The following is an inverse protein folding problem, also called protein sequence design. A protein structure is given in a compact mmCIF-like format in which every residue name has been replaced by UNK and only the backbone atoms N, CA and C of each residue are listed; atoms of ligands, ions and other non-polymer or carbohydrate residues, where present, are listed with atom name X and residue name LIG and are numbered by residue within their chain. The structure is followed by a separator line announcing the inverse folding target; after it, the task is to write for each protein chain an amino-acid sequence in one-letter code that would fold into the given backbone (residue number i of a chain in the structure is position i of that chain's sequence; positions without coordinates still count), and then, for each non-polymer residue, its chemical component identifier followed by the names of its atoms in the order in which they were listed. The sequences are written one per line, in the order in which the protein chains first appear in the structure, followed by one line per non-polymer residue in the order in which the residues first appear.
data_IF_272081125020
#
_entry.id   IF_272081125020
#
_cell.length_a   1.000
_cell.length_b   1.000
_cell.length_c   1.000
_cell.angle_alpha   90.00
_cell.angle_beta   90.00
_cell.angle_gamma   90.00
#
_symmetry.space_group_name_H-M   'P 1'
#
loop_
_entity.id
_entity.type
_entity.pdbx_description
1 polymer ?
#
# COMPACT_ATOMS: atom_id res chain seq x y z
N UNK A 1 21.40 -2.95 -1.85
CA UNK A 1 20.65 -1.64 -1.88
C UNK A 1 19.52 -1.67 -1.56
N UNK A 2 18.58 -0.60 -1.46
CA UNK A 2 17.46 -0.35 -1.13
C UNK A 2 16.61 -0.62 -2.87
N UNK A 3 15.26 -1.48 -2.71
CA UNK A 3 14.49 -1.29 -4.24
C UNK A 3 13.66 -0.29 -3.76
N UNK A 4 13.78 0.90 -4.54
CA UNK A 4 12.70 1.88 -4.35
C UNK A 4 11.25 1.60 -5.95
N UNK A 5 10.27 1.84 -5.41
CA UNK A 5 9.17 1.72 -6.58
C UNK A 5 8.47 3.07 -6.23
N UNK A 6 8.56 3.49 -7.77
CA UNK A 6 7.06 4.89 -7.69
C UNK A 6 5.52 4.41 -7.37
N UNK A 7 5.07 5.09 -6.32
CA UNK A 7 3.74 5.28 -6.52
C UNK A 7 3.07 6.01 -7.45
N UNK A 8 2.12 5.59 -9.00
CA UNK A 8 2.09 6.41 -9.84
C UNK A 8 0.94 7.39 -9.71
N UNK A 9 0.08 6.62 -8.28
CA UNK A 9 -0.95 7.72 -8.14
C UNK A 9 -0.64 8.88 -7.74
N UNK A 10 0.53 9.12 -6.94
CA UNK A 10 0.65 9.95 -6.23
C UNK A 10 2.09 10.68 -6.64
N UNK A 11 3.12 9.95 -7.54
CA UNK A 11 4.18 10.64 -7.91
C UNK A 11 3.78 10.78 -9.79
N UNK A 12 4.48 11.66 -10.54
CA UNK A 12 4.45 11.81 -11.82
C UNK A 12 2.64 12.11 -12.07
N UNK A 13 1.99 12.72 -11.16
CA UNK A 13 0.53 13.11 -11.42
C UNK A 13 0.42 14.26 -12.23
N UNK A 14 1.81 15.56 -13.10
CA UNK A 14 1.77 16.05 -14.08
C UNK A 14 1.63 15.79 -15.65
N UNK A 15 1.73 13.97 -15.41
CA UNK A 15 0.85 13.57 -16.79
C UNK A 15 0.08 12.92 -16.64
N UNK A 16 -0.16 12.20 -17.76
CA UNK A 16 -1.63 11.15 -17.49
C UNK A 16 -1.07 9.39 -17.45
N UNK A 17 -1.97 9.15 -16.97
CA UNK A 17 -1.74 8.00 -15.84
C UNK A 17 -0.83 6.64 -16.44
N UNK A 18 -1.33 6.41 -18.11
CA UNK A 18 -0.49 5.61 -18.86
C UNK A 18 0.80 6.49 -18.96
N UNK A 19 1.08 8.08 -19.05
CA UNK A 19 2.58 8.07 -19.28
C UNK A 19 3.65 8.21 -18.22
N UNK A 20 2.78 8.05 -17.18
CA UNK A 20 3.86 8.42 -15.83
C UNK A 20 4.68 6.73 -16.10
N UNK A 21 3.96 5.59 -16.30
CA UNK A 21 5.47 4.43 -16.55
C UNK A 21 6.36 5.04 -17.29
N UNK A 22 6.26 5.51 -18.46
CA UNK A 22 7.68 5.86 -19.10
C UNK A 22 7.93 7.02 -18.12
N UNK A 23 7.99 8.04 -17.39
CA UNK A 23 8.37 8.73 -16.62
C UNK A 23 8.91 8.25 -15.58
N UNK A 24 8.03 7.19 -14.64
CA UNK A 24 8.93 6.59 -13.89
C UNK A 24 10.47 6.19 -14.42
N UNK A 25 10.51 5.31 -15.46
CA UNK A 25 11.39 4.48 -16.12
C UNK A 25 12.37 5.47 -16.61
N UNK A 26 12.26 6.57 -17.28
CA UNK A 26 12.99 7.66 -17.09
C UNK A 26 14.01 7.69 -16.46
N UNK A 27 13.03 8.28 -14.91
CA UNK A 27 13.47 8.75 -13.58
C UNK A 27 14.53 7.53 -13.32
N UNK A 28 14.68 6.28 -13.48
CA UNK A 28 15.88 5.52 -12.93
C UNK A 28 15.08 4.32 -11.89
N UNK A 29 13.31 4.19 -12.14
CA UNK A 29 12.45 3.63 -11.40
C UNK A 29 12.89 2.15 -11.73
N UNK A 30 12.54 1.27 -10.95
CA UNK A 30 12.34 -0.39 -11.61
C UNK A 30 11.17 -1.11 -11.36
N UNK A 31 10.19 -0.51 -9.85
CA UNK A 31 9.48 -1.16 -9.64
C UNK A 31 8.58 0.26 -9.60
N UNK A 32 7.37 -0.13 -9.88
CA UNK A 32 5.93 0.54 -9.39
C UNK A 32 4.68 0.15 -9.11
N UNK A 33 4.12 0.82 -8.38
CA UNK A 33 3.11 0.81 -7.38
C UNK A 33 1.49 1.36 -7.80
N UNK A 34 0.39 1.81 -7.68
CA UNK A 34 -0.72 2.36 -7.66
C UNK A 34 -1.50 1.85 -7.11
N UNK A 35 -2.79 2.64 -6.54
CA UNK A 35 -3.56 2.44 -5.74
C UNK A 35 -4.77 1.33 -7.20
N UNK A 36 -5.13 1.40 -7.93
CA UNK A 36 -6.47 1.22 -8.62
C UNK A 36 -5.93 0.94 -9.96
N UNK A 37 -6.27 0.06 -10.49
CA UNK A 37 -5.95 -0.42 -11.97
C UNK A 37 -7.03 -0.72 -12.28
N UNK A 38 -8.12 -0.80 -12.08
CA UNK A 38 -9.40 -1.63 -12.55
C UNK A 38 -10.42 -0.30 -14.01
N UNK A 39 -10.11 0.52 -14.07
CA UNK A 39 -10.30 1.23 -15.26
C UNK A 39 -9.66 1.36 -15.96
N UNK A 40 -8.37 0.69 -16.09
CA UNK A 40 -7.64 0.28 -17.37
C UNK A 40 -7.67 -1.06 -17.89
N UNK A 41 -7.29 -1.17 -19.03
CA UNK A 41 -7.30 -2.42 -19.96
C UNK A 41 -5.79 -3.60 -19.39
N UNK A 42 -6.28 -4.48 -18.65
CA UNK A 42 -5.16 -5.25 -18.36
C UNK A 42 -3.60 -5.47 -18.98
N UNK A 43 -4.11 -5.46 -20.71
CA UNK A 43 -3.22 -5.83 -22.20
C UNK A 43 -2.82 -4.35 -22.06
N UNK A 44 -2.97 -3.35 -22.03
CA UNK A 44 -2.13 -1.71 -21.84
C UNK A 44 -2.00 -1.83 -20.86
N UNK A 45 -1.72 -1.78 -19.80
CA UNK A 45 -1.26 -2.16 -18.35
C UNK A 45 0.39 -3.26 -18.60
N UNK A 46 0.24 -4.57 -19.00
CA UNK A 46 1.15 -5.57 -19.10
C UNK A 46 1.87 -4.69 -20.07
N UNK A 47 1.21 -3.78 -21.02
CA UNK A 47 2.42 -3.31 -22.15
C UNK A 47 3.37 -2.47 -21.51
N UNK A 48 2.68 -1.41 -20.78
CA UNK A 48 3.51 -0.44 -20.23
C UNK A 48 4.48 -1.37 -19.34
N UNK A 49 4.69 -1.88 -18.45
CA UNK A 49 5.15 -2.56 -17.80
C UNK A 49 6.65 -3.11 -18.45
N UNK A 50 6.04 -4.04 -19.77
CA UNK A 50 7.08 -4.73 -20.52
C UNK A 50 8.17 -3.53 -21.00
N UNK A 51 7.01 -2.67 -21.84
CA UNK A 51 7.81 -1.84 -22.81
C UNK A 51 8.81 -0.87 -21.88
N UNK A 52 8.90 -0.68 -20.47
CA UNK A 52 9.87 0.30 -20.11
C UNK A 52 10.53 -0.61 -18.75
N UNK A 53 10.26 -2.02 -19.05
CA UNK A 53 11.50 -3.09 -17.96
C UNK A 53 10.59 -2.49 -16.78
N UNK A 54 9.64 -2.26 -16.14
CA UNK A 54 9.15 -2.05 -15.01
C UNK A 54 8.49 -3.60 -14.44
N UNK A 55 9.01 -3.43 -12.85
CA UNK A 55 8.16 -4.93 -11.91
C UNK A 55 6.81 -4.03 -11.20
N UNK A 56 5.90 -4.37 -11.72
CA UNK A 56 4.15 -3.96 -11.21
C UNK A 56 4.62 -4.78 -9.43
N UNK A 57 4.56 -3.69 -8.22
CA UNK A 57 5.10 -4.18 -6.92
C UNK A 57 4.19 -4.45 -5.88
N UNK A 58 3.34 -3.53 -6.33
CA UNK A 58 1.32 -3.43 -5.15
C UNK A 58 0.45 -2.49 -6.30
N UNK A 59 -0.98 -3.52 -6.01
CA UNK A 59 -1.76 -2.29 -5.94
C UNK A 59 -3.33 -2.88 -4.98
N UNK A 60 -4.05 -2.44 -4.71
CA UNK A 60 -5.01 -2.32 -3.67
C UNK A 60 -6.33 -3.14 -4.51
N UNK A 61 -7.24 -3.84 -3.55
CA UNK A 61 -8.39 -4.39 -3.65
C UNK A 61 -9.29 -2.79 -4.24
N UNK A 62 -10.39 -2.86 -4.83
CA UNK A 62 -11.38 -2.24 -5.28
C UNK A 62 -11.97 -2.16 -3.88
N UNK A 63 -12.22 -0.74 -4.24
CA UNK A 63 -12.04 0.40 -2.33
C UNK A 63 -13.62 0.83 -2.96
N UNK A 64 -14.69 0.37 -3.32
CA UNK A 64 -16.00 0.97 -3.15
C UNK A 64 -16.11 2.11 -4.04
N UNK A 65 -17.34 2.72 -3.85
CA UNK A 65 -17.60 4.36 -4.53
C UNK A 65 -16.34 4.83 -3.56
N UNK A 66 -15.46 5.54 -4.28
CA UNK A 66 -14.10 6.35 -4.29
C UNK A 66 -15.31 8.17 -3.98
N UNK A 67 -15.65 8.21 -5.13
CA UNK A 67 -15.86 9.42 -5.55
C UNK A 67 -17.51 9.89 -4.00
N UNK A 68 -18.10 8.94 -4.07
CA UNK A 68 -19.11 8.90 -2.76
C UNK A 68 -18.46 9.17 -1.36
N UNK A 69 -16.89 8.97 -1.64
CA UNK A 69 -15.97 8.78 0.00
C UNK A 69 -15.74 7.71 0.62
N UNK A 70 -15.90 6.43 -0.07
CA UNK A 70 -15.56 5.02 0.34
C UNK A 70 -14.29 4.88 0.14
N UNK A 71 -13.35 4.24 1.18
CA UNK A 71 -12.30 3.81 1.37
C UNK A 71 -12.10 2.64 1.84
N UNK A 72 -12.43 1.54 0.70
CA UNK A 72 -12.69 -0.02 1.11
C UNK A 72 -13.96 -0.05 1.92
N UNK A 73 -14.22 -1.54 1.63
CA UNK A 73 -15.44 -1.89 1.93
C UNK A 73 -15.66 -3.03 2.89
N UNK A 74 -13.92 -3.60 3.18
CA UNK A 74 -14.48 -4.98 4.16
C UNK A 74 -14.93 -5.41 5.24
N UNK A 75 -15.12 -3.51 6.22
CA UNK A 75 -15.63 -3.42 7.78
C UNK A 75 -17.01 -3.62 7.36
N UNK A 76 -18.00 -3.39 6.11
CA UNK A 76 -18.46 -3.15 5.56
C UNK A 76 -19.91 -4.43 5.89
N UNK A 77 -20.97 -4.56 7.09
CA UNK A 77 -21.72 -5.97 6.61
C UNK A 77 -22.55 -5.61 5.51
N UNK A 78 -22.74 -6.72 4.97
CA UNK A 78 -23.98 -6.70 3.71
C UNK A 78 -23.23 -6.83 2.37
N UNK A 79 -21.95 -6.27 2.18
CA UNK A 79 -20.96 -6.12 1.25
C UNK A 79 -20.22 -7.41 0.92
N UNK A 80 -19.83 -8.22 1.14
CA UNK A 80 -19.13 -9.36 1.50
C UNK A 80 -18.96 -9.73 0.16
N UNK A 81 -20.32 -10.12 -0.71
CA UNK A 81 -20.52 -10.75 -2.03
C UNK A 81 -19.71 -9.94 -2.71
N UNK A 82 -19.88 -8.20 -2.92
CA UNK A 82 -18.80 -7.69 -3.77
C UNK A 82 -17.49 -7.04 -3.21
N UNK A 83 -17.06 -7.63 -2.11
CA UNK A 83 -15.71 -7.60 -1.13
C UNK A 83 -15.47 -8.94 -2.04
N UNK A 84 -15.98 -9.93 -2.44
CA UNK A 84 -15.48 -11.03 -2.96
C UNK A 84 -15.05 -11.37 -4.28
N UNK A 85 -16.17 -10.58 -5.28
CA UNK A 85 -16.06 -10.12 -6.48
C UNK A 85 -14.29 -9.02 -6.65
N UNK A 86 -14.46 -8.11 -5.64
CA UNK A 86 -12.86 -7.23 -5.59
C UNK A 86 -12.22 -7.98 -5.66
N UNK A 87 -11.92 -8.85 -4.68
CA UNK A 87 -10.97 -10.42 -4.83
C UNK A 87 -10.73 -10.64 -6.09
N UNK A 88 -11.38 -11.18 -6.42
CA UNK A 88 -11.21 -12.11 -7.75
C UNK A 88 -10.79 -11.24 -8.77
N UNK A 89 -11.43 -9.73 -8.67
CA UNK A 89 -10.61 -9.13 -10.09
C UNK A 89 -9.11 -8.52 -9.67
N UNK A 90 -8.82 -8.34 -8.09
CA UNK A 90 -7.48 -8.10 -7.99
C UNK A 90 -6.52 -9.09 -8.05
N UNK A 91 -7.41 -10.68 -8.33
CA UNK A 91 -6.12 -11.88 -8.48
C UNK A 91 -6.02 -11.83 -9.91
N UNK A 92 -6.98 -11.23 -10.77
CA UNK A 92 -6.76 -11.48 -12.20
C UNK A 92 -5.85 -10.77 -12.63
N UNK A 93 -6.02 -9.11 -12.13
CA UNK A 93 -5.33 -8.08 -12.43
C UNK A 93 -3.48 -8.67 -11.54
N UNK A 94 -3.26 -9.32 -10.82
CA UNK A 94 -1.98 -9.39 -10.43
C UNK A 94 -1.38 -10.16 -10.36
N UNK A 95 -2.10 -11.18 -11.37
CA UNK A 95 -1.60 -12.86 -12.39
C UNK A 95 -1.07 -12.08 -13.95
N UNK A 96 -1.76 -11.09 -14.15
CA UNK A 96 -1.66 -10.57 -14.96
C UNK A 96 -0.67 -9.11 -15.33
N UNK A 97 -0.53 -8.52 -14.22
CA UNK A 97 0.84 -7.70 -13.80
C UNK A 97 2.21 -8.36 -13.75
N UNK A 98 2.18 -9.46 -12.74
CA UNK A 98 3.17 -9.86 -11.90
C UNK A 98 3.16 -9.90 -10.84
N UNK A 99 2.77 -9.08 -10.46
CA UNK A 99 2.97 -8.79 -8.62
C UNK A 99 2.54 -9.54 -7.83
N UNK A 100 2.62 -9.96 -6.78
CA UNK A 100 2.87 -10.77 -5.92
C UNK A 100 2.60 -10.50 -3.89
N UNK A 101 1.63 -8.98 -4.59
CA UNK A 101 1.17 -8.52 -3.35
C UNK A 101 -0.04 -7.57 -3.59
N UNK A 102 -0.74 -7.47 -2.80
CA UNK A 102 -2.50 -6.92 -2.72
C UNK A 102 -2.79 -6.43 -1.23
N UNK A 103 -2.65 -4.96 -1.58
CA UNK A 103 -3.07 -4.12 -0.13
C UNK A 103 -4.89 -4.52 -0.31
N UNK A 104 -5.53 -4.10 0.84
CA UNK A 104 -7.08 -3.99 1.60
C UNK A 104 -6.77 -2.87 2.32
N UNK A 105 -7.58 -1.72 1.60
CA UNK A 105 -7.97 -0.94 2.80
C UNK A 105 -9.58 -1.26 3.03
N UNK A 106 -8.75 -1.33 4.26
CA UNK A 106 -10.46 -1.66 5.08
C UNK A 106 -11.46 -1.34 4.70
N UNK A 107 -11.38 -0.15 5.36
CA UNK A 107 -12.98 0.91 4.65
C UNK A 107 -13.00 1.54 6.22
N UNK A 108 -13.72 2.62 5.80
CA UNK A 108 -14.18 3.67 7.40
C UNK A 108 -15.05 3.33 8.26
N UNK A 109 -15.16 2.97 9.44
CA UNK A 109 -16.16 2.53 10.11
C UNK A 109 -17.44 2.79 10.16
N UNK A 110 -18.34 2.04 9.55
CA UNK A 110 -19.94 1.72 8.99
C UNK A 110 -20.29 2.84 10.17
N UNK A 111 -21.35 3.03 9.92
CA UNK A 111 -22.17 3.61 10.57
C UNK A 111 -23.61 2.56 11.01
N UNK A 112 -24.54 2.89 11.83
CA UNK A 112 -25.55 1.59 12.34
C UNK A 112 -25.54 -0.11 12.07
N UNK A 113 -23.99 -0.59 12.51
CA UNK A 113 -23.56 -1.47 13.23
C UNK A 113 -23.21 -1.73 14.19
N UNK A 114 -23.29 -2.79 14.99
CA UNK A 114 -22.10 -2.86 16.04
C UNK A 114 -21.30 -3.42 15.93
N UNK A 115 -20.35 -3.23 16.70
CA UNK A 115 -18.52 -2.96 16.82
C UNK A 115 -18.16 -4.46 16.64
N UNK A 116 -19.06 -5.45 17.25
CA UNK A 116 -19.04 -7.09 17.12
C UNK A 116 -19.34 -7.15 15.25
N UNK A 117 -20.27 -7.33 14.90
CA UNK A 117 -20.97 -6.90 13.16
C UNK A 117 -19.87 -6.47 12.37
N UNK A 118 -19.30 -5.74 12.67
CA UNK A 118 -17.97 -4.62 12.03
C UNK A 118 -16.93 -5.24 12.06
N UNK A 119 -16.45 -6.21 12.99
CA UNK A 119 -14.91 -6.59 13.68
C UNK A 119 -15.51 -8.13 12.71
N UNK A 120 -16.27 -8.57 12.96
CA UNK A 120 -16.52 -10.12 12.42
C UNK A 120 -16.56 -10.18 10.75
N UNK A 121 -17.38 -9.14 10.08
CA UNK A 121 -17.42 -9.00 8.77
C UNK A 121 -15.84 -8.21 7.84
N UNK A 122 -15.20 -7.79 8.88
CA UNK A 122 -13.86 -7.59 8.68
C UNK A 122 -12.96 -8.59 8.53
N UNK A 123 -12.86 -9.28 9.93
CA UNK A 123 -12.61 -10.68 10.20
C UNK A 123 -12.86 -11.74 8.69
N UNK A 124 -13.98 -12.18 8.64
CA UNK A 124 -14.48 -13.25 7.28
C UNK A 124 -14.10 -12.69 6.30
N UNK A 125 -14.11 -11.19 5.72
CA UNK A 125 -13.69 -10.82 4.61
C UNK A 125 -12.14 -10.69 4.26
N UNK A 126 -11.29 -10.64 5.71
CA UNK A 126 -10.11 -10.89 4.89
C UNK A 126 -9.40 -11.89 4.94
N UNK A 127 -9.82 -13.05 5.90
CA UNK A 127 -9.81 -14.27 5.91
C UNK A 127 -9.91 -14.88 4.69
N UNK A 128 -11.36 -14.31 4.12
CA UNK A 128 -11.35 -14.73 2.77
C UNK A 128 -10.45 -14.38 1.59
N UNK A 129 -10.04 -13.32 1.90
CA UNK A 129 -9.19 -12.55 0.98
C UNK A 129 -7.58 -13.61 0.87
N UNK A 130 -7.17 -13.30 2.27
CA UNK A 130 -5.93 -14.15 2.28
C UNK A 130 -6.04 -15.49 2.23
N UNK A 131 -6.94 -16.44 2.09
CA UNK A 131 -7.08 -17.67 1.45
C UNK A 131 -7.13 -17.83 0.20
N UNK A 132 -8.08 -16.92 -0.74
CA UNK A 132 -8.24 -16.93 -2.02
C UNK A 132 -6.31 -16.26 -2.84
N UNK A 133 -6.11 -15.52 -2.28
CA UNK A 133 -4.71 -15.18 -2.74
C UNK A 133 -3.48 -16.05 -2.19
N UNK A 134 -3.36 -16.84 -1.12
CA UNK A 134 -2.83 -17.60 -1.11
C UNK A 134 -2.41 -19.00 -1.83
N UNK A 135 -3.33 -19.20 -2.76
CA UNK A 135 -3.87 -20.01 -3.98
C UNK A 135 -3.30 -19.61 -5.27
N UNK A 136 -2.69 -18.40 -4.96
CA UNK A 136 -2.18 -17.81 -6.45
C UNK A 136 -0.66 -17.39 -6.08
N UNK A 137 0.02 -17.37 -4.92
CA UNK A 137 1.16 -17.04 -4.13
C UNK A 137 0.97 -15.40 -4.36
N UNK A 138 0.23 -15.00 -3.70
CA UNK A 138 -0.18 -13.59 -3.75
C UNK A 138 0.05 -13.01 -2.34
N UNK A 139 0.85 -12.33 -1.43
CA UNK A 139 0.50 -11.74 -0.27
C UNK A 139 -0.41 -11.03 0.14
N UNK A 140 -1.40 -11.20 0.99
CA UNK A 140 -2.44 -10.19 1.48
C UNK A 140 -1.50 -9.19 2.34
N UNK A 141 -2.15 -7.49 2.23
CA UNK A 141 -1.86 -6.71 3.24
C UNK A 141 -2.70 -6.03 3.52
N UNK A 142 -2.56 -5.42 4.74
CA UNK A 142 -3.50 -4.67 5.33
C UNK A 142 -2.68 -3.40 5.56
N UNK A 143 -3.11 -1.95 5.58
CA UNK A 143 -2.48 -0.99 5.95
C UNK A 143 -2.86 0.17 6.92
N UNK A 144 -2.07 -0.01 7.87
CA UNK A 144 -2.84 1.16 8.86
C UNK A 144 -2.79 2.30 8.36
N UNK A 145 -3.64 3.18 8.82
CA UNK A 145 -3.87 5.18 8.18
C UNK A 145 -3.64 5.85 8.78
N UNK A 146 -3.26 6.99 8.91
CA UNK A 146 -3.65 7.91 9.63
C UNK A 146 -4.87 8.62 9.99
N UNK A 147 -5.67 9.05 10.85
CA UNK A 147 -6.94 9.55 11.06
C UNK A 147 -7.13 11.05 10.64
N UNK A 148 -5.65 12.06 10.01
CA UNK A 148 -6.19 12.84 10.21
C UNK A 148 -6.05 13.27 8.61
N UNK A 149 -5.67 12.56 7.58
CA UNK A 149 -5.70 12.12 6.32
C UNK A 149 -6.82 11.36 5.89
N UNK A 150 -7.27 10.20 6.77
CA UNK A 150 -8.25 9.35 6.54
C UNK A 150 -9.19 9.63 7.83
N UNK A 151 -10.28 10.32 7.71
CA UNK A 151 -10.97 10.52 9.23
C UNK A 151 -12.02 9.60 9.16
N UNK A 152 -12.12 8.41 10.07
CA UNK A 152 -12.94 7.25 10.59
C UNK A 152 -12.52 6.56 9.79
N UNK A 153 -11.21 6.33 9.08
CA UNK A 153 -10.74 4.89 8.62
C UNK A 153 -10.63 4.20 9.92
N UNK A 154 -11.19 2.52 9.82
CA UNK A 154 -11.50 1.57 10.27
C UNK A 154 -10.09 1.03 11.20
N UNK A 155 -8.78 1.07 10.70
CA UNK A 155 -7.66 0.21 11.00
C UNK A 155 -6.49 1.66 10.87
N UNK A 156 -6.12 2.18 12.33
CA UNK A 156 -5.15 2.93 12.16
C UNK A 156 -4.07 2.85 12.86
N UNK A 157 -3.68 1.76 13.57
CA UNK A 157 -2.09 1.76 14.27
C UNK A 157 -1.96 0.32 13.65
N UNK A 158 -0.62 -0.31 14.26
CA UNK A 158 0.03 -1.42 14.24
C UNK A 158 -0.34 -2.72 15.32
N UNK A 159 -0.61 -2.13 16.03
CA UNK A 159 -1.08 -2.76 17.46
C UNK A 159 -2.41 -3.51 17.00
N UNK A 160 -3.14 -2.56 16.56
CA UNK A 160 -4.57 -2.72 15.92
C UNK A 160 -4.63 -4.33 15.09
N UNK A 161 -3.60 -3.86 13.93
CA UNK A 161 -3.37 -4.45 12.49
C UNK A 161 -3.13 -5.58 13.60
N UNK A 162 -1.78 -6.12 14.23
CA UNK A 162 -1.33 -7.35 14.72
C UNK A 162 -2.78 -8.28 15.32
N UNK A 163 -3.46 -7.27 15.85
CA UNK A 163 -4.32 -8.79 16.63
C UNK A 163 -5.69 -8.80 15.67
N UNK A 164 -5.85 -7.77 14.18
CA UNK A 164 -6.61 -8.33 13.27
C UNK A 164 -6.12 -9.42 12.71
N UNK A 165 -4.77 -9.49 12.74
CA UNK A 165 -4.10 -10.39 11.83
C UNK A 165 -4.22 -12.13 12.71
N UNK A 166 -3.99 -11.97 14.11
CA UNK A 166 -4.34 -12.81 14.87
C UNK A 166 -6.08 -13.49 14.84
N UNK A 167 -6.68 -12.66 14.82
CA UNK A 167 -8.30 -12.94 14.78
C UNK A 167 -8.41 -13.74 13.47
N UNK A 168 -7.92 -13.22 12.17
CA UNK A 168 -8.23 -13.86 11.15
C UNK A 168 -7.39 -15.22 11.09
N UNK A 169 -6.24 -15.83 11.67
CA UNK A 169 -5.71 -16.50 12.07
C UNK A 169 -5.37 -17.32 10.67
N UNK A 170 -4.54 -16.64 9.50
CA UNK A 170 -3.94 -16.79 8.45
C UNK A 170 -2.68 -16.21 8.29
N UNK A 171 -1.45 -17.57 7.96
CA UNK A 171 -0.08 -16.89 7.54
C UNK A 171 0.23 -15.90 6.17
N UNK A 172 -1.10 -15.83 5.26
CA UNK A 172 -0.98 -15.19 4.16
C UNK A 172 -1.14 -13.79 4.35
N UNK A 173 -1.18 -12.94 5.35
CA UNK A 173 -1.81 -11.60 5.36
C UNK A 173 -0.57 -11.03 6.41
N UNK A 174 -0.21 -9.65 6.14
CA UNK A 174 1.01 -8.97 6.70
C UNK A 174 0.80 -7.43 6.95
N UNK A 175 1.15 -6.58 7.25
CA UNK A 175 1.06 -5.05 7.32
C UNK A 175 1.68 -4.72 6.17
N UNK A 176 1.01 -4.01 5.47
CA UNK A 176 1.72 -2.64 4.66
C UNK A 176 2.26 -1.66 5.46
N UNK A 177 3.25 -0.87 6.02
CA UNK A 177 4.02 -0.16 6.93
C UNK A 177 4.33 1.00 6.14
N UNK A 178 3.22 1.52 6.33
CA UNK A 178 3.43 3.43 5.54
C UNK A 178 4.30 4.10 6.63
N UNK A 179 5.26 4.05 6.60
CA UNK A 179 6.05 5.02 7.88
C UNK A 179 5.69 6.22 7.72
N UNK A 180 5.18 6.75 6.84
CA UNK A 180 4.72 8.37 7.28
C UNK A 180 3.06 8.31 8.32
N UNK A 181 2.12 7.34 7.93
CA UNK A 181 0.94 7.39 8.50
C UNK A 181 1.25 6.84 9.86
N UNK A 182 2.37 6.11 10.09
CA UNK A 182 2.97 5.66 11.52
C UNK A 182 3.64 6.32 12.31
N UNK A 183 4.71 7.45 11.72
CA UNK A 183 5.07 8.38 12.41
C UNK A 183 3.88 9.25 12.74
N UNK A 184 3.11 9.43 12.03
CA UNK A 184 1.30 10.31 12.34
C UNK A 184 0.95 10.16 14.09
N UNK A 185 0.77 8.86 13.86
CA UNK A 185 -0.11 7.86 14.63
C UNK A 185 0.80 7.45 15.98
N UNK A 186 1.98 6.71 15.93
CA UNK A 186 2.56 6.27 16.67
C UNK A 186 3.83 6.41 17.04
N UNK A 187 5.04 7.58 16.46
CA UNK A 187 6.04 7.43 16.48
C UNK A 187 7.34 6.52 16.32
N UNK A 188 7.99 6.20 17.37
CA UNK A 188 8.79 4.99 17.69
C UNK A 188 8.92 3.90 16.17
N UNK A 189 9.34 4.81 15.39
CA UNK A 189 8.94 4.31 14.05
C UNK A 189 10.37 2.91 13.69
N UNK A 190 11.17 3.03 14.27
CA UNK A 190 12.63 1.79 14.36
C UNK A 190 12.33 1.00 15.19
N UNK A 191 11.77 1.16 16.64
CA UNK A 191 11.83 0.15 17.22
C UNK A 191 10.62 -0.51 17.14
N UNK A 192 9.56 0.14 16.65
CA UNK A 192 8.30 -0.81 15.85
C UNK A 192 8.49 -1.46 14.88
N UNK A 193 9.12 -1.22 13.58
CA UNK A 193 9.84 -1.71 12.29
C UNK A 193 10.61 -2.96 12.96
N UNK A 194 11.35 -2.89 13.95
CA UNK A 194 12.59 -3.63 14.00
C UNK A 194 11.75 -4.53 15.13
N UNK A 195 10.64 -4.46 15.77
CA UNK A 195 10.02 -5.75 16.80
C UNK A 195 8.81 -6.04 15.99
N UNK A 196 8.64 -6.12 14.88
CA UNK A 196 7.77 -6.56 13.89
C UNK A 196 8.00 -6.72 12.82
N UNK A 197 9.26 -6.71 11.88
CA UNK A 197 10.13 -7.05 11.19
C UNK A 197 9.21 -8.26 10.34
N UNK A 198 8.86 -9.65 10.91
CA UNK A 198 8.36 -10.57 10.33
C UNK A 198 6.82 -10.21 9.98
N UNK A 199 6.46 -9.25 10.72
CA UNK A 199 4.59 -9.10 10.24
C UNK A 199 4.61 -8.21 9.40
N UNK A 200 5.59 -7.24 8.55
CA UNK A 200 5.94 -6.35 7.69
C UNK A 200 5.97 -7.03 6.58
N UNK A 201 5.15 -7.30 5.17
CA UNK A 201 5.27 -7.61 4.25
C UNK A 201 5.43 -6.40 3.46
N UNK A 202 5.69 -4.76 3.14
CA UNK A 202 5.61 -4.14 2.35
C UNK A 202 5.86 -2.52 3.15
N UNK A 203 7.24 -1.78 2.36
CA UNK A 203 7.15 -0.56 3.38
C UNK A 203 6.82 0.49 2.38
N UNK A 204 6.54 2.01 2.79
CA UNK A 204 5.73 2.62 2.12
C UNK A 204 6.64 4.22 2.70
N UNK A 205 6.93 5.06 2.33
CA UNK A 205 7.77 6.26 2.61
C UNK A 205 7.04 7.83 1.85
N UNK A 206 6.95 8.34 3.46
CA UNK A 206 6.50 10.07 2.67
C UNK A 206 7.13 10.65 3.87
N UNK A 207 7.30 11.92 4.03
CA UNK A 207 8.27 12.79 4.98
C UNK A 207 6.80 13.75 5.64
N UNK A 208 6.99 13.75 6.90
CA UNK A 208 5.97 13.84 8.02
C UNK A 208 6.11 15.83 8.25
N UNK A 209 4.85 16.76 8.19
CA UNK A 209 3.73 16.31 8.06
C UNK A 209 2.93 16.28 6.75
N UNK A 210 3.90 17.42 6.24
CA UNK A 210 3.14 17.54 5.16
C UNK A 210 3.06 16.33 3.58
N UNK A 211 3.55 15.00 3.66
CA UNK A 211 3.90 13.67 3.12
C UNK A 211 4.47 14.10 1.93
N UNK A 212 5.48 14.64 1.91
CA UNK A 212 6.32 15.28 1.11
C UNK A 212 7.16 14.07 0.37
N UNK A 213 8.39 14.48 -0.30
CA UNK A 213 9.81 13.84 -0.34
C UNK A 213 10.61 13.48 0.93
N UNK A 214 11.30 12.90 1.04
CA UNK A 214 12.37 11.89 1.91
C UNK A 214 12.96 13.30 2.44
N UNK A 215 13.66 14.45 3.08
CA UNK A 215 14.22 14.78 3.73
C UNK A 215 13.61 16.56 3.52
N UNK A 216 12.45 16.08 3.91
CA UNK A 216 11.30 18.19 3.63
C UNK A 216 10.90 18.31 5.13
N UNK A 217 10.88 17.49 6.03
CA UNK A 217 10.03 17.32 7.25
C UNK A 217 10.79 16.78 8.39
N UNK A 218 10.24 16.12 9.31
CA UNK A 218 10.89 15.39 10.88
C UNK A 218 11.66 14.17 10.41
N UNK A 219 11.55 13.46 9.24
CA UNK A 219 11.54 12.25 9.94
C UNK A 219 13.33 12.16 9.09
N UNK A 220 14.54 11.87 10.00
CA UNK A 220 15.72 11.27 9.45
C UNK A 220 15.51 10.02 8.53
N UNK A 221 15.34 10.38 6.92
CA UNK A 221 15.04 9.12 6.62
C UNK A 221 16.27 8.84 6.14
N UNK A 222 17.84 8.90 6.24
CA UNK A 222 19.21 8.47 5.80
C UNK A 222 19.36 7.62 7.07
N UNK A 223 18.46 7.81 8.62
CA UNK A 223 19.02 6.96 9.59
C UNK A 223 17.77 5.49 9.07
N UNK A 224 16.61 5.94 8.38
CA UNK A 224 15.62 5.07 8.52
C UNK A 224 15.66 4.12 7.47
N UNK A 225 16.61 4.52 6.63
CA UNK A 225 16.85 3.22 5.49
C UNK A 225 18.27 2.65 5.64
N UNK A 226 19.14 3.04 6.90
CA UNK A 226 19.75 1.83 7.43
C UNK A 226 19.37 1.22 7.82
N UNK A 227 18.29 1.73 8.52
CA UNK A 227 16.99 0.47 9.75
C UNK A 227 16.88 -0.78 8.64
N UNK A 228 16.38 -0.37 7.24
CA UNK A 228 15.90 -1.31 6.72
C UNK A 228 16.82 -1.86 6.04
N UNK A 229 18.02 -1.27 5.28
CA UNK A 229 18.76 -2.05 4.82
C UNK A 229 19.56 -3.30 6.34
N UNK A 230 19.36 -2.99 7.31
CA UNK A 230 20.08 -3.51 8.29
C UNK A 230 19.54 -4.90 8.87
N UNK A 231 17.94 -4.46 8.45
CA UNK A 231 17.14 -5.62 9.07
C UNK A 231 16.41 -7.29 7.82
N UNK A 232 17.66 -6.74 6.78
CA UNK A 232 17.77 -7.80 5.61
C UNK A 232 16.71 -7.82 4.76
N UNK A 233 15.11 -6.58 4.81
CA UNK A 233 14.28 -6.56 3.92
C UNK A 233 14.74 -6.27 2.81
N UNK A 234 14.27 -7.50 1.87
CA UNK A 234 14.35 -7.99 0.51
C UNK A 234 13.06 -7.08 -0.47
N UNK A 235 12.11 -6.42 -0.07
CA UNK A 235 11.08 -6.14 -0.88
C UNK A 235 11.30 -4.58 -1.15
N UNK A 236 10.32 -3.66 -2.08
CA UNK A 236 10.49 -2.71 -2.91
C UNK A 236 9.85 -1.69 -1.31
N UNK A 237 10.52 -0.50 -1.48
CA UNK A 237 9.95 0.41 -0.64
C UNK A 237 9.30 1.39 -1.48
N UNK A 238 8.29 1.72 -1.31
CA UNK A 238 6.90 2.38 -2.10
C UNK A 238 7.00 4.12 -2.31
N UNK A 239 7.45 4.74 -2.75
CA UNK A 239 7.51 6.34 -2.99
C UNK A 239 6.22 7.19 -2.92
N UNK A 240 5.07 6.67 -2.04
CA UNK A 240 4.10 7.37 -2.09
C UNK A 240 4.11 8.91 -1.35
N UNK A 241 4.08 9.94 -2.11
CA UNK A 241 4.78 10.96 -1.39
C UNK A 241 3.95 12.20 -2.14
N UNK A 242 3.73 13.26 -1.79
CA UNK A 242 3.67 14.21 -3.24
C UNK A 242 4.76 15.17 -3.19
N UNK A 243 5.31 15.20 -4.24
CA UNK A 243 6.19 16.13 -4.82
C UNK A 243 5.89 17.44 -4.34
N UNK A 244 7.02 18.41 -4.05
CA UNK A 244 6.96 19.81 -3.33
C UNK A 244 6.20 20.72 -4.75
N UNK A 245 7.18 19.97 -5.76
CA UNK A 245 7.11 21.07 -7.12
C UNK A 245 6.97 19.96 -7.94
N UNK A 246 7.75 19.42 -8.85
CA UNK A 246 7.60 18.53 -9.99
C UNK A 246 8.14 17.15 -9.40
N UNK A 247 7.68 15.79 -9.78
CA UNK A 247 8.39 14.71 -9.49
C UNK A 247 9.56 14.61 -9.59
N UNK A 248 9.83 14.79 -10.93
CA UNK A 248 11.43 14.70 -11.21
C UNK A 248 12.42 15.36 -10.60
N UNK A 249 12.22 16.92 -10.34
CA UNK A 249 12.99 17.94 -9.40
C UNK A 249 12.91 17.16 -7.76
N UNK A 250 12.06 16.82 -7.55
CA UNK A 250 11.84 15.91 -5.59
C UNK A 250 12.80 14.84 -5.83
N UNK A 251 13.38 14.01 -6.63
CA UNK A 251 13.90 12.88 -6.84
C UNK A 251 15.57 12.76 -6.45
N UNK A 252 15.55 14.02 -6.64
CA UNK A 252 17.37 14.10 -6.15
C UNK A 252 17.96 13.16 -4.17
N UNK A 253 17.27 13.16 -3.69
CA UNK A 253 17.43 12.43 -2.71
C UNK A 253 17.24 10.79 -2.70
N UNK A 254 17.11 10.21 -3.73
CA UNK A 254 16.90 8.91 -4.31
C UNK A 254 18.71 8.01 -4.69
N UNK A 255 19.19 9.12 -5.05
CA UNK A 255 20.64 8.98 -5.67
C UNK A 255 21.73 8.33 -4.94
N UNK A 256 21.47 8.42 -3.47
CA UNK A 256 22.32 8.15 -2.54
C UNK A 256 22.49 6.71 -2.43
N UNK A 257 20.74 6.08 -2.52
CA UNK A 257 20.28 4.74 -1.94
C UNK A 257 20.33 3.90 -2.84
N UNK A 258 20.18 4.03 -4.40
CA UNK A 258 20.09 2.83 -5.42
C UNK A 258 21.40 2.78 -5.62
#
# INVERSE_FOLDING_TARGET
MLRFSANLSMLFTEYDFLERFDKAALSGFRGVEFMFPYDNDIEVLKRKLRDNNLEHTLHNLPAGDWAAGERGIACIPGREEEFRDGVAAAIRYARALGNKKINCLVGKTPSGFSATEIHDTLVENLRYAANMLAKEDILLLIEPINHFDMPGFHLTGTQQALALIKDIGSDNIKIQYDIYHMQRMEGELTQTMTAWADKIGHLQIADNPRRGEPGTGEINYDFIFNVIKQSGYDGWVGCEYKPLTTTEAGLSWINQYR
#
